data_IF_878632005088
#
_entry.id   IF_878632005088
#
_cell.length_a   1.000
_cell.length_b   1.000
_cell.length_c   1.000
_cell.angle_alpha   90.00
_cell.angle_beta   90.00
_cell.angle_gamma   90.00
#
_symmetry.space_group_name_H-M   'P 1'
#
loop_
_entity.id
_entity.type
_entity.pdbx_description
1 polymer ?
#
# COMPACT_ATOMS: atom_id res chain seq x y z
N UNK A 1 -1.05 13.24 3.76
CA UNK A 1 -0.04 12.52 2.92
C UNK A 1 -0.67 12.94 1.31
N UNK A 2 -1.72 13.86 1.07
CA UNK A 2 -2.06 13.96 0.18
C UNK A 2 -1.17 15.12 -1.09
N UNK A 3 -0.11 15.11 -1.05
CA UNK A 3 1.07 16.09 -2.04
C UNK A 3 1.32 14.32 -2.61
N UNK A 4 1.10 12.83 -2.00
CA UNK A 4 1.90 11.62 -2.47
C UNK A 4 0.53 11.10 -3.87
N UNK A 5 -0.57 11.90 -3.62
CA UNK A 5 -1.74 11.17 -4.50
C UNK A 5 -1.57 11.60 -6.33
N UNK A 6 -1.23 10.51 -6.76
CA UNK A 6 -0.76 10.26 -8.62
C UNK A 6 0.28 9.94 -8.33
N UNK A 7 1.23 9.70 -7.10
CA UNK A 7 2.79 9.54 -7.23
C UNK A 7 2.78 7.76 -7.26
N UNK A 8 3.73 7.14 -7.91
CA UNK A 8 4.08 5.59 -7.45
C UNK A 8 5.05 5.43 -6.62
N UNK A 9 5.00 4.62 -6.16
CA UNK A 9 6.31 4.31 -5.01
C UNK A 9 6.39 2.51 -4.76
N UNK A 10 7.44 2.09 -4.56
CA UNK A 10 7.91 0.84 -3.93
C UNK A 10 7.14 0.62 -3.40
N UNK A 11 6.55 -0.23 -2.84
CA UNK A 11 5.76 -0.81 -1.34
C UNK A 11 6.48 -2.53 -1.31
N UNK A 12 6.45 -1.93 -0.27
CA UNK A 12 7.57 -3.86 0.54
C UNK A 12 5.87 -3.85 1.41
N UNK A 13 5.10 -4.80 0.89
CA UNK A 13 3.95 -5.46 1.87
C UNK A 13 3.90 -6.46 2.37
N UNK A 14 3.65 -6.23 3.56
CA UNK A 14 4.19 -7.24 4.91
C UNK A 14 3.05 -7.97 5.31
N UNK A 15 1.90 -7.84 5.38
CA UNK A 15 0.59 -8.30 6.42
C UNK A 15 -0.36 -7.82 5.99
N UNK A 16 -1.55 -8.56 6.01
CA UNK A 16 -3.10 -8.44 5.85
C UNK A 16 -3.38 -6.83 6.87
N UNK A 17 -3.94 -5.85 6.35
CA UNK A 17 -4.87 -5.11 6.81
C UNK A 17 -5.94 -5.59 7.71
N UNK A 18 -5.92 -5.58 9.36
CA UNK A 18 -6.98 -5.41 9.67
C UNK A 18 -7.76 -6.80 9.66
N UNK A 19 -7.00 -8.09 9.34
CA UNK A 19 -7.34 -8.73 9.66
C UNK A 19 -8.50 -9.60 7.64
N UNK A 20 -8.30 -8.49 6.98
CA UNK A 20 -8.68 -8.89 5.62
C UNK A 20 -8.08 -9.12 4.94
N UNK A 21 -8.36 -10.55 4.26
CA UNK A 21 -7.54 -11.47 3.11
C UNK A 21 -7.01 -10.64 2.13
N UNK A 22 -7.93 -9.98 1.54
CA UNK A 22 -7.72 -9.37 0.70
C UNK A 22 -7.16 -7.95 0.01
N UNK A 23 -6.73 -7.28 2.24
CA UNK A 23 -6.17 -6.00 1.61
C UNK A 23 -4.95 -6.06 2.79
N UNK A 24 -4.14 -5.84 2.37
CA UNK A 24 -2.71 -5.55 2.65
C UNK A 24 -1.64 -4.42 3.07
N UNK A 25 -1.09 -4.08 4.59
CA UNK A 25 -0.21 -3.26 4.51
C UNK A 25 0.72 -3.28 4.19
N UNK A 26 1.65 -2.27 3.58
CA UNK A 26 3.09 -2.30 3.24
C UNK A 26 4.01 -0.68 3.74
N UNK A 27 4.95 -0.53 3.85
CA UNK A 27 6.13 0.56 3.65
C UNK A 27 6.44 1.43 2.23
N UNK A 28 6.61 2.23 2.33
CA UNK A 28 7.21 2.68 0.71
C UNK A 28 8.80 2.79 1.83
N UNK A 29 9.83 3.18 1.12
CA UNK A 29 10.99 3.68 1.57
C UNK A 29 11.65 4.70 2.66
N UNK A 30 10.17 5.82 2.53
CA UNK A 30 10.12 6.99 3.11
C UNK A 30 9.10 6.69 4.49
N UNK A 31 8.60 5.45 4.67
CA UNK A 31 7.41 4.83 5.85
C UNK A 31 6.27 4.97 5.98
N UNK A 32 6.01 5.58 4.75
CA UNK A 32 4.32 5.98 4.13
C UNK A 32 3.84 4.61 3.96
N UNK A 33 2.53 4.30 5.22
CA UNK A 33 1.73 3.18 5.29
C UNK A 33 1.09 3.66 4.43
N UNK A 34 1.26 1.92 3.39
CA UNK A 34 -0.02 2.18 2.01
C UNK A 34 -0.92 0.82 2.48
N UNK A 35 -2.00 0.81 2.33
CA UNK A 35 -3.10 -0.44 2.34
C UNK A 35 -3.45 -0.21 0.90
N UNK A 36 -3.52 -1.57 0.33
CA UNK A 36 -4.17 -2.26 -1.22
C UNK A 36 -4.54 -3.40 -1.53
N UNK A 37 -5.41 -3.67 -2.01
CA UNK A 37 -6.24 -4.93 -2.65
C UNK A 37 -5.39 -5.20 -3.43
N UNK A 38 -5.26 -7.16 -2.93
CA UNK A 38 -5.07 -7.99 -4.03
C UNK A 38 -5.50 -9.23 -3.73
N UNK A 39 -5.70 -9.59 -5.07
CA UNK A 39 -7.04 -11.17 -4.96
C UNK A 39 -5.16 -12.25 -5.20
N UNK A 40 -4.00 -12.10 -4.83
CA UNK A 40 -2.93 -12.95 -4.97
C UNK A 40 -2.13 -12.64 -3.13
N UNK A 41 -1.50 -13.55 -2.60
CA UNK A 41 -0.34 -13.60 -1.59
C UNK A 41 0.65 -12.60 -1.73
N UNK A 42 0.84 -11.17 -1.42
CA UNK A 42 1.69 -10.42 -1.62
C UNK A 42 2.53 -10.23 -0.66
N UNK A 43 2.87 -10.93 0.48
CA UNK A 43 3.40 -11.04 1.74
C UNK A 43 5.08 -11.14 1.19
N UNK A 44 5.81 -10.29 1.79
CA UNK A 44 7.14 -10.06 1.34
C UNK A 44 7.57 -9.33 0.27
N UNK A 45 6.47 -9.14 -0.70
CA UNK A 45 6.90 -8.55 -1.94
C UNK A 45 7.02 -6.77 -1.83
N UNK A 46 7.70 -6.36 -2.97
CA UNK A 46 7.59 -5.10 -3.11
C UNK A 46 7.82 -4.79 -4.85
N UNK A 47 6.17 -4.14 -4.89
CA UNK A 47 5.58 -3.95 -5.70
C UNK A 47 5.43 -2.70 -6.02
N UNK A 48 5.35 -2.40 -7.65
CA UNK A 48 5.20 -0.63 -8.05
C UNK A 48 3.63 -0.34 -7.44
N UNK A 49 3.32 0.60 -6.77
CA UNK A 49 1.82 1.03 -6.08
C UNK A 49 1.45 2.64 -6.24
N UNK A 50 0.22 2.82 -6.52
CA UNK A 50 0.34 4.26 -7.59
C UNK A 50 -0.65 4.93 -6.15
N UNK A 51 -0.14 5.92 -5.30
CA UNK A 51 -1.34 6.15 -3.99
C UNK A 51 -2.31 7.17 -5.12
N UNK A 52 -3.56 6.47 -3.83
CA UNK A 52 -5.12 7.17 -5.15
C UNK A 52 -5.50 7.81 -3.93
N UNK A 53 -5.34 7.50 -3.28
CA UNK A 53 -5.62 8.34 -1.47
C UNK A 53 -5.28 8.22 -0.49
N UNK A 54 -5.38 9.44 -0.11
CA UNK A 54 -4.47 9.78 1.57
C UNK A 54 -5.75 9.75 2.71
N UNK A 55 -5.45 8.79 3.78
CA UNK A 55 -6.12 9.21 4.94
C UNK A 55 -5.20 9.60 5.64
N UNK A 56 -5.92 9.73 6.91
CA UNK A 56 -4.90 10.13 8.21
C UNK A 56 -4.12 9.93 8.69
N UNK A 57 -4.13 8.08 8.71
CA UNK A 57 -3.03 7.24 9.02
C UNK A 57 -2.56 6.50 8.36
N UNK A 58 -2.87 6.46 6.85
CA UNK A 58 -2.58 5.32 5.67
C UNK A 58 -2.79 6.09 4.90
N UNK A 59 -2.02 5.63 3.31
CA UNK A 59 -2.54 5.90 2.22
C UNK A 59 -3.03 4.40 1.16
N UNK A 60 -4.22 4.85 0.65
CA UNK A 60 -4.55 3.90 -0.38
C UNK A 60 -4.24 3.84 -1.17
N UNK A 61 -3.22 2.43 -1.88
CA UNK A 61 -2.71 2.00 -3.09
C UNK A 61 -3.47 1.10 -3.85
N UNK A 62 -2.86 1.54 -5.57
CA UNK A 62 -3.58 0.54 -6.26
C UNK A 62 -2.34 0.11 -7.03
N UNK A 63 -1.93 -1.26 -6.83
CA UNK A 63 -0.81 -2.01 -7.45
C UNK A 63 -1.24 -2.13 -8.99
N UNK A 64 0.23 -2.08 -9.56
CA UNK A 64 0.27 -2.52 -11.04
C UNK A 64 1.17 -3.65 -11.71
#
# INVERSE_FOLDING_TARGET
MEKFIGVNFKVLYEQNFNGNDDLYEGYTPNYIKVVSKSESQIDEKILDTKIIEAKDEYSIGNIM
#
